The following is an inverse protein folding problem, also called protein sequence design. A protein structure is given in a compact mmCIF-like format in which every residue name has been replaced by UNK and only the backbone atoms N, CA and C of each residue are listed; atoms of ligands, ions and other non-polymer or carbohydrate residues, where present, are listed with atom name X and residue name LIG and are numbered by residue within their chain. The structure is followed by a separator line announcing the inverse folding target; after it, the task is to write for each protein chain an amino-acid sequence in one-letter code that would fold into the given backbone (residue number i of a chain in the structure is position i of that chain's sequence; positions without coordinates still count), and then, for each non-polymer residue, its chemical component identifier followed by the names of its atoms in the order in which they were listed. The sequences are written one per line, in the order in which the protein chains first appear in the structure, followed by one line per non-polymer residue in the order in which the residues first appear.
data_IF_207924797238
#
_entry.id   IF_207924797238
#
_cell.length_a   1.000
_cell.length_b   1.000
_cell.length_c   1.000
_cell.angle_alpha   90.00
_cell.angle_beta   90.00
_cell.angle_gamma   90.00
#
_symmetry.space_group_name_H-M   'P 1'
#
loop_
_entity.id
_entity.type
_entity.pdbx_description
1 polymer ?
#
# COMPACT_ATOMS: atom_id res chain seq x y z
N UNK A 1 -18.21 -15.97 -20.88
CA UNK A 1 -16.60 -15.95 -20.29
C UNK A 1 -16.79 -15.91 -18.96
N UNK A 2 -16.37 -16.74 -17.71
CA UNK A 2 -16.54 -16.77 -16.34
C UNK A 2 -14.70 -16.09 -16.27
N UNK A 3 -14.56 -14.76 -16.07
CA UNK A 3 -13.51 -13.74 -14.94
C UNK A 3 -13.16 -14.88 -13.65
N UNK A 4 -12.14 -15.56 -13.91
CA UNK A 4 -11.39 -15.99 -12.46
C UNK A 4 -11.15 -14.71 -11.38
N UNK A 5 -11.97 -15.06 -10.23
CA UNK A 5 -12.07 -14.25 -9.23
C UNK A 5 -10.48 -14.32 -8.81
N UNK A 6 -10.39 -12.76 -8.81
CA UNK A 6 -8.81 -12.19 -8.08
C UNK A 6 -8.87 -12.60 -6.61
N UNK A 7 -7.75 -13.86 -6.46
CA UNK A 7 -7.54 -14.24 -5.28
C UNK A 7 -6.65 -13.29 -4.66
N UNK A 8 -5.82 -12.22 -4.92
CA UNK A 8 -4.42 -11.36 -4.13
C UNK A 8 -4.92 -9.94 -4.71
N UNK A 9 -4.72 -9.05 -3.88
CA UNK A 9 -4.30 -7.67 -4.75
C UNK A 9 -3.42 -7.57 -3.39
N UNK A 10 -2.41 -6.84 -4.04
CA UNK A 10 -1.06 -5.83 -3.12
C UNK A 10 -1.47 -4.62 -4.34
N UNK A 11 -0.58 -3.72 -2.79
CA UNK A 11 -0.43 -2.09 -3.38
C UNK A 11 0.99 -2.05 -2.85
N UNK A 12 1.53 -1.37 -4.10
CA UNK A 12 3.39 -0.88 -3.59
C UNK A 12 2.97 0.47 -3.70
N UNK A 13 3.36 1.43 -2.21
CA UNK A 13 3.29 3.10 -2.46
C UNK A 13 4.09 3.27 -1.28
N UNK A 14 4.85 4.61 -1.16
CA UNK A 14 5.64 5.05 -0.46
C UNK A 14 5.08 5.36 1.21
N UNK A 15 4.15 5.36 1.20
CA UNK A 15 2.84 5.59 2.43
C UNK A 15 2.52 6.76 3.23
N UNK A 16 3.10 7.72 2.45
CA UNK A 16 2.94 9.18 3.25
C UNK A 16 1.18 9.34 2.94
N UNK A 17 0.42 8.66 2.33
CA UNK A 17 -0.81 9.03 2.10
C UNK A 17 -1.60 7.93 3.20
N UNK A 18 -1.04 6.76 3.61
CA UNK A 18 -1.11 5.92 3.89
C UNK A 18 -2.05 5.74 5.33
N UNK A 19 -1.97 6.78 5.32
CA UNK A 19 -3.26 7.12 6.91
C UNK A 19 -4.48 7.52 6.76
N UNK A 20 -4.64 8.10 5.45
CA UNK A 20 -5.78 8.64 4.98
C UNK A 20 -6.81 7.83 4.31
N UNK A 21 -6.03 6.67 3.54
CA UNK A 21 -6.15 5.42 2.61
C UNK A 21 -6.42 4.31 3.11
N UNK A 22 -5.59 4.56 3.91
CA UNK A 22 -5.99 2.64 4.98
C UNK A 22 -7.14 2.40 5.23
N UNK A 23 -8.50 2.75 5.61
CA UNK A 23 -9.86 2.16 5.97
C UNK A 23 -10.13 1.84 4.79
N UNK A 24 -10.10 2.98 3.37
CA UNK A 24 -11.13 2.27 2.52
C UNK A 24 -10.19 1.39 1.41
N UNK A 25 -9.12 1.62 1.29
CA UNK A 25 -8.17 0.24 0.86
C UNK A 25 -8.41 -1.42 1.26
N UNK A 26 -8.34 -1.19 2.57
CA UNK A 26 -9.04 -2.68 3.51
C UNK A 26 -10.25 -2.52 2.94
N UNK A 27 -11.73 -1.63 2.79
CA UNK A 27 -12.93 -2.29 2.53
C UNK A 27 -12.85 -2.30 1.62
N UNK A 28 -12.03 -2.05 0.33
CA UNK A 28 -12.32 -2.15 -1.10
C UNK A 28 -11.16 -3.87 -1.32
N UNK A 29 -10.86 -4.56 -0.10
CA UNK A 29 -10.53 -5.76 -0.26
C UNK A 29 -9.12 -5.92 -0.57
N UNK A 30 -7.81 -4.80 -0.54
CA UNK A 30 -6.84 -5.21 -0.26
C UNK A 30 -6.21 -5.71 1.09
N UNK A 31 -5.64 -6.59 1.06
CA UNK A 31 -5.07 -8.08 1.35
C UNK A 31 -3.56 -7.26 2.34
N UNK A 32 -2.65 -6.49 1.30
CA UNK A 32 -1.29 -6.37 1.05
C UNK A 32 -0.98 -4.96 0.66
N UNK A 33 0.06 -4.17 1.47
CA UNK A 33 1.32 -3.39 0.76
C UNK A 33 2.41 -3.45 1.42
N UNK A 34 2.95 -3.15 0.20
CA UNK A 34 4.42 -3.44 -0.10
C UNK A 34 4.98 -1.74 0.39
N UNK A 35 5.64 -1.01 0.95
CA UNK A 35 5.92 0.09 1.28
C UNK A 35 7.21 0.00 0.78
N UNK A 36 7.79 0.80 0.15
CA UNK A 36 8.94 1.59 -0.60
C UNK A 36 9.39 2.71 0.46
N UNK A 37 10.90 2.05 0.95
CA UNK A 37 11.43 3.10 2.09
C UNK A 37 12.84 3.32 1.45
N UNK A 38 13.47 3.94 1.29
CA UNK A 38 15.04 4.09 0.84
C UNK A 38 15.80 4.29 2.05
N UNK A 39 15.59 4.60 2.71
CA UNK A 39 16.30 4.74 4.48
C UNK A 39 15.21 4.99 5.38
N UNK A 40 16.02 4.43 6.65
CA UNK A 40 15.13 4.34 7.80
C UNK A 40 15.86 5.58 8.78
N UNK A 41 16.59 6.35 8.19
CA UNK A 41 17.47 7.31 8.66
C UNK A 41 16.56 8.49 8.66
N UNK A 42 15.54 9.18 9.52
CA UNK A 42 14.82 9.99 9.43
C UNK A 42 15.62 11.49 8.68
N UNK A 43 16.97 11.71 9.01
CA UNK A 43 17.66 13.02 8.20
C UNK A 43 17.25 12.78 6.65
N UNK A 44 17.45 11.50 6.02
CA UNK A 44 17.61 11.24 4.60
C UNK A 44 15.93 11.20 4.26
N UNK A 45 14.92 11.51 4.88
CA UNK A 45 13.26 11.67 4.28
C UNK A 45 12.91 13.01 4.26
N UNK A 46 13.65 14.29 5.35
CA UNK A 46 13.21 15.68 4.86
C UNK A 46 13.76 16.54 4.51
N UNK A 47 14.91 15.73 3.60
CA UNK A 47 15.88 16.67 2.48
C UNK A 47 14.77 17.34 1.49
#
# INVERSE_FOLDING_TARGET
SQIKEIKDLSLTTNGILLKEFAQDLKKAGLKRINISLDSLKKERFCQ
#
